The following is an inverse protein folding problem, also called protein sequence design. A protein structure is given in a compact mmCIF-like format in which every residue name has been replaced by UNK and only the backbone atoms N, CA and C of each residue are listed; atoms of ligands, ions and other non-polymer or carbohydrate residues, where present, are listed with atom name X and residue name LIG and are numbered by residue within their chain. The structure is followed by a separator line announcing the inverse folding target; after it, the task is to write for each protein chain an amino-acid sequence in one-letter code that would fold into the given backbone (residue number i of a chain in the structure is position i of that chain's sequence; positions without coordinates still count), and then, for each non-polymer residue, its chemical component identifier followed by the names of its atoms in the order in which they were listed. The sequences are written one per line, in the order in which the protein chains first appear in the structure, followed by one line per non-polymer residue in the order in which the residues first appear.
data_IF_152980580215
#
_entry.id   IF_152980580215
#
_cell.length_a   1.000
_cell.length_b   1.000
_cell.length_c   1.000
_cell.angle_alpha   90.00
_cell.angle_beta   90.00
_cell.angle_gamma   90.00
#
_symmetry.space_group_name_H-M   'P 1'
#
loop_
_entity.id
_entity.type
_entity.pdbx_description
1 polymer ?
#
# COMPACT_ATOMS: atom_id res chain seq x y z
N UNK A 1 -9.76 18.27 -29.13
CA UNK A 1 -9.64 17.71 -27.82
C UNK A 1 -9.08 18.77 -26.88
N UNK A 2 -9.63 18.95 -25.34
CA UNK A 2 -9.81 20.01 -24.61
C UNK A 2 -8.34 19.91 -23.93
N UNK A 3 -8.18 21.52 -23.54
CA UNK A 3 -6.42 21.42 -22.86
C UNK A 3 -6.50 21.02 -21.52
N UNK A 4 -7.98 20.35 -20.99
CA UNK A 4 -8.08 19.53 -19.56
C UNK A 4 -8.03 18.26 -19.50
N UNK A 5 -8.59 18.01 -21.06
CA UNK A 5 -8.29 16.51 -21.34
C UNK A 5 -7.01 16.09 -21.31
N UNK A 6 -6.27 16.64 -21.96
CA UNK A 6 -4.73 16.91 -22.47
C UNK A 6 -4.20 16.22 -21.33
N UNK A 7 -4.50 17.68 -20.13
CA UNK A 7 -3.23 17.47 -18.89
C UNK A 7 -3.86 15.99 -17.97
N UNK A 8 -5.65 15.80 -18.01
CA UNK A 8 -6.22 14.49 -17.43
C UNK A 8 -5.10 13.13 -18.39
N UNK A 9 -5.35 12.96 -19.33
CA UNK A 9 -4.44 12.25 -20.02
C UNK A 9 -2.66 11.92 -19.64
N UNK A 10 -2.07 13.00 -19.67
CA UNK A 10 -0.80 13.24 -19.13
C UNK A 10 -0.69 12.89 -17.56
N UNK A 11 -1.26 13.33 -16.47
CA UNK A 11 -1.43 13.12 -15.24
C UNK A 11 -1.67 11.31 -15.29
N UNK A 12 -1.99 11.24 -15.99
CA UNK A 12 -2.85 9.50 -16.15
C UNK A 12 -1.70 8.59 -15.71
N UNK A 13 -1.19 8.65 -17.25
CA UNK A 13 0.02 8.46 -17.82
C UNK A 13 1.49 8.43 -16.60
N UNK A 14 1.39 9.70 -16.42
CA UNK A 14 2.70 10.10 -14.80
C UNK A 14 2.02 9.29 -13.90
N UNK A 15 0.61 8.66 -13.13
CA UNK A 15 0.56 8.10 -12.59
C UNK A 15 0.94 7.06 -12.33
N UNK A 16 0.56 6.00 -13.51
CA UNK A 16 0.67 4.76 -14.01
C UNK A 16 2.19 4.55 -13.99
N UNK A 17 3.28 5.00 -14.37
CA UNK A 17 4.77 5.26 -14.56
C UNK A 17 4.90 5.31 -13.09
N UNK A 18 4.56 5.92 -12.37
CA UNK A 18 5.05 6.47 -11.24
C UNK A 18 4.58 5.00 -10.40
N UNK A 19 3.34 4.83 -10.45
CA UNK A 19 2.83 3.36 -9.26
C UNK A 19 3.64 2.51 -9.53
N UNK A 20 4.06 2.02 -11.25
CA UNK A 20 4.83 0.69 -11.85
C UNK A 20 6.54 0.84 -10.92
N UNK A 21 6.65 2.10 -11.14
CA UNK A 21 8.34 2.48 -10.94
C UNK A 21 8.35 1.69 -8.75
N UNK A 22 7.57 3.22 -8.11
CA UNK A 22 6.78 2.85 -7.22
C UNK A 22 7.30 1.22 -6.37
N UNK A 23 6.20 0.11 -7.06
CA UNK A 23 6.15 -0.99 -7.07
C UNK A 23 7.48 -1.88 -7.38
N UNK A 24 8.12 -1.56 -7.76
CA UNK A 24 9.70 -2.64 -7.81
C UNK A 24 10.68 -2.45 -6.91
N UNK A 25 10.39 -1.41 -6.63
CA UNK A 25 10.93 -0.78 -5.01
C UNK A 25 10.79 -1.93 -3.22
N UNK A 26 9.67 -1.88 -3.62
CA UNK A 26 8.60 -2.70 -2.18
C UNK A 26 9.32 -4.03 -2.65
N UNK A 27 9.94 -4.81 -1.23
CA UNK A 27 10.73 -6.00 -1.56
C UNK A 27 9.56 -6.86 -0.41
N UNK A 28 8.96 -6.34 0.53
CA UNK A 28 8.26 -7.17 1.24
C UNK A 28 6.96 -6.40 1.25
N UNK A 29 6.10 -6.57 0.92
CA UNK A 29 4.25 -6.48 0.67
C UNK A 29 3.23 -6.63 1.94
N UNK A 30 3.23 -5.83 2.12
CA UNK A 30 1.84 -5.64 2.86
C UNK A 30 0.92 -6.56 2.61
N UNK A 31 -0.03 -8.12 3.02
CA UNK A 31 -0.71 -8.38 2.77
C UNK A 31 -2.34 -7.41 2.75
N UNK A 32 -2.50 -7.70 0.85
CA UNK A 32 -4.14 -6.87 0.98
C UNK A 32 -4.71 -8.14 0.70
N UNK A 33 -6.08 -7.74 1.59
CA UNK A 33 -7.12 -8.83 1.29
C UNK A 33 -7.76 -8.09 0.10
N UNK A 34 -7.94 -9.52 -1.03
CA UNK A 34 -8.04 -9.43 -2.27
C UNK A 34 -9.36 -8.57 -1.97
N UNK A 35 -10.22 -9.15 -1.62
CA UNK A 35 -11.75 -8.55 -1.53
C UNK A 35 -12.15 -7.14 -2.00
N UNK A 36 -11.43 -6.51 -1.76
CA UNK A 36 -11.39 -4.88 -2.07
C UNK A 36 -10.97 -4.68 -3.43
N UNK A 37 -10.37 -6.06 -4.55
CA UNK A 37 -10.23 -6.24 -5.66
C UNK A 37 -11.48 -6.01 -6.45
N UNK A 38 -12.57 -6.61 -6.26
CA UNK A 38 -13.89 -6.59 -7.13
C UNK A 38 -14.40 -5.07 -6.93
N UNK A 39 -14.31 -4.60 -6.22
CA UNK A 39 -15.33 -3.34 -5.51
C UNK A 39 -14.66 -2.26 -6.86
N UNK A 40 -13.11 -2.12 -7.03
CA UNK A 40 -12.39 -0.97 -7.22
C UNK A 40 -12.92 -1.33 -8.87
N UNK A 41 -12.92 -2.48 -9.73
CA UNK A 41 -13.20 -2.87 -10.67
C UNK A 41 -14.98 -2.49 -10.86
N UNK A 42 -15.43 -3.41 -10.35
CA UNK A 42 -17.17 -2.68 -10.18
C UNK A 42 -17.04 -1.43 -10.44
N UNK A 43 -16.39 -0.17 -9.50
CA UNK A 43 -17.01 1.40 -9.69
C UNK A 43 -16.04 1.42 -10.97
N UNK A 44 -15.10 1.27 -11.63
CA UNK A 44 -14.89 1.50 -13.25
C UNK A 44 -15.88 0.92 -14.07
N UNK A 45 -16.11 0.45 -14.47
CA UNK A 45 -16.99 -0.43 -14.57
C UNK A 45 -18.27 0.34 -15.12
N UNK A 46 -19.12 0.95 -13.67
CA UNK A 46 -19.98 2.05 -13.41
C UNK A 46 -19.63 3.21 -14.05
N UNK A 47 -18.45 3.74 -13.95
CA UNK A 47 -17.85 4.84 -14.72
C UNK A 47 -18.24 4.99 -16.17
N UNK A 48 -17.28 3.65 -16.37
CA UNK A 48 -18.05 3.70 -18.09
C UNK A 48 -19.20 3.47 -18.76
N UNK A 49 -20.08 2.32 -17.99
CA UNK A 49 -21.65 2.30 -17.90
C UNK A 49 -22.14 3.69 -18.31
N UNK A 50 -21.82 4.26 -17.46
CA UNK A 50 -22.71 5.44 -17.19
C UNK A 50 -22.06 6.68 -18.19
N UNK A 51 -20.89 6.89 -18.48
CA UNK A 51 -20.04 7.16 -19.24
C UNK A 51 -20.57 7.25 -20.95
N UNK A 52 -20.65 6.01 -21.48
CA UNK A 52 -21.03 5.58 -22.62
C UNK A 52 -22.55 5.39 -22.89
N UNK A 53 -23.53 5.51 -21.68
CA UNK A 53 -24.98 5.32 -21.95
C UNK A 53 -25.60 6.88 -22.07
N UNK A 54 -24.75 7.94 -21.71
CA UNK A 54 -25.06 9.31 -22.13
C UNK A 54 -24.52 9.87 -23.64
N UNK A 55 -25.30 10.72 -24.06
CA UNK A 55 -24.95 11.28 -25.64
C UNK A 55 -23.80 12.11 -25.19
N UNK A 56 -22.51 11.69 -25.63
CA UNK A 56 -21.11 12.22 -25.39
C UNK A 56 -20.93 12.78 -26.51
N UNK A 57 -20.16 13.32 -26.41
CA UNK A 57 -18.89 13.54 -27.98
C UNK A 57 -17.62 13.19 -27.57
N UNK A 58 -16.54 13.16 -28.86
CA UNK A 58 -15.42 12.41 -28.15
C UNK A 58 -14.67 12.58 -27.35
N UNK A 59 -14.32 14.31 -26.90
CA UNK A 59 -14.16 14.61 -25.92
C UNK A 59 -14.01 13.71 -24.11
N UNK A 60 -16.05 13.86 -24.20
CA UNK A 60 -16.42 13.12 -23.04
C UNK A 60 -16.03 11.61 -23.20
N UNK A 61 -16.44 11.15 -24.05
CA UNK A 61 -15.75 9.87 -23.77
C UNK A 61 -14.30 9.63 -23.15
N UNK A 62 -13.45 10.19 -24.00
CA UNK A 62 -12.22 10.19 -23.80
C UNK A 62 -11.47 10.71 -22.22
N UNK A 63 -12.60 11.44 -21.95
CA UNK A 63 -12.52 12.23 -20.18
C UNK A 63 -13.36 10.88 -19.22
N UNK A 64 -14.45 10.17 -20.01
CA UNK A 64 -14.74 8.83 -19.10
C UNK A 64 -13.81 7.79 -18.99
N UNK A 65 -13.44 7.23 -20.19
CA UNK A 65 -12.03 6.41 -20.33
C UNK A 65 -11.12 7.20 -19.25
N UNK A 66 -10.57 8.00 -19.36
CA UNK A 66 -9.34 8.43 -18.28
C UNK A 66 -9.78 8.41 -17.02
N UNK A 67 -10.98 8.98 -16.71
CA UNK A 67 -11.60 8.52 -15.10
C UNK A 67 -11.64 6.96 -14.51
N UNK A 68 -12.09 6.32 -15.38
CA UNK A 68 -12.04 4.77 -15.10
C UNK A 68 -10.45 4.10 -15.08
N UNK A 69 -9.85 4.74 -16.07
CA UNK A 69 -8.32 4.30 -15.45
C UNK A 69 -7.74 5.01 -14.28
N UNK A 70 -7.83 6.06 -13.90
CA UNK A 70 -7.65 6.49 -12.42
C UNK A 70 -8.27 5.68 -11.54
N UNK A 71 -9.77 5.62 -11.99
CA UNK A 71 -9.99 4.44 -10.86
C UNK A 71 -9.03 3.27 -10.69
N UNK A 72 -8.96 2.41 -11.90
CA UNK A 72 -8.31 0.91 -12.01
C UNK A 72 -6.92 1.27 -11.42
N UNK A 73 -6.27 2.62 -11.49
CA UNK A 73 -4.90 3.05 -10.81
C UNK A 73 -4.38 2.53 -9.12
N UNK A 74 -5.74 2.18 -8.66
CA UNK A 74 -6.10 1.89 -6.96
C UNK A 74 -5.60 0.57 -6.97
N UNK A 75 -6.12 -0.08 -8.22
CA UNK A 75 -5.46 -1.53 -7.79
C UNK A 75 -3.97 -1.99 -7.69
N UNK A 76 -2.76 -1.78 -8.18
CA UNK A 76 -2.30 -0.17 -8.62
C UNK A 76 -1.80 -0.16 -7.35
N UNK A 77 -2.49 0.38 -6.40
CA UNK A 77 -2.11 0.54 -4.83
C UNK A 77 -0.89 -0.55 -4.12
N UNK A 78 0.24 -0.81 -4.02
CA UNK A 78 1.10 -1.29 -2.81
C UNK A 78 1.45 -0.73 -1.85
N UNK A 79 1.40 -1.56 -0.57
CA UNK A 79 2.43 -0.92 0.54
C UNK A 79 3.09 -2.18 1.10
N UNK A 80 4.65 -1.52 1.80
CA UNK A 80 5.12 -2.55 2.13
C UNK A 80 6.73 -2.21 2.54
N UNK A 81 7.44 -2.74 2.87
CA UNK A 81 9.63 -2.71 3.09
C UNK A 81 9.73 -2.38 1.31
N UNK A 82 10.58 -1.18 1.76
CA UNK A 82 11.73 -1.07 0.82
C UNK A 82 12.99 -1.51 1.77
N UNK A 83 13.86 -1.66 0.79
CA UNK A 83 15.12 -1.86 1.55
C UNK A 83 15.72 -0.14 2.43
N UNK A 84 14.79 1.01 2.29
CA UNK A 84 15.29 1.92 3.08
C UNK A 84 14.42 2.19 3.85
N UNK A 85 13.06 2.04 3.48
CA UNK A 85 11.76 2.78 4.01
C UNK A 85 10.74 1.92 3.92
N UNK A 86 9.58 1.97 4.73
CA UNK A 86 8.59 1.96 5.11
C UNK A 86 7.31 2.65 4.51
N UNK A 87 6.81 2.19 2.83
CA UNK A 87 5.67 2.77 2.36
C UNK A 87 4.31 1.96 2.59
N UNK A 88 3.65 3.22 3.37
CA UNK A 88 2.41 2.83 3.51
C UNK A 88 1.09 3.72 2.66
N UNK A 89 1.62 4.09 1.67
CA UNK A 89 0.77 4.98 0.87
C UNK A 89 1.56 4.72 -0.67
N UNK A 90 0.91 3.94 -2.14
CA UNK A 90 1.41 3.92 -3.10
C UNK A 90 1.60 5.19 -3.87
N UNK A 91 1.30 6.49 -3.06
CA UNK A 91 1.03 7.77 -3.72
C UNK A 91 2.41 8.56 -2.74
N UNK A 92 3.23 7.50 -1.49
CA UNK A 92 4.01 8.20 -0.69
C UNK A 92 5.03 8.60 -1.20
N UNK A 93 5.85 9.44 -1.96
CA UNK A 93 7.30 9.65 -2.21
C UNK A 93 8.33 9.49 -1.52
N UNK A 94 7.94 9.71 0.23
CA UNK A 94 9.26 9.96 1.70
C UNK A 94 8.97 8.56 2.01
N UNK A 95 7.80 7.57 2.20
CA UNK A 95 8.00 6.52 3.02
C UNK A 95 8.09 6.64 4.39
N UNK A 96 8.28 6.19 5.38
CA UNK A 96 9.12 6.02 6.66
C UNK A 96 10.76 5.47 6.65
N UNK A 97 11.40 6.19 6.61
CA UNK A 97 12.73 5.96 6.83
C UNK A 97 13.01 4.81 8.22
N UNK A 98 13.86 3.71 7.94
CA UNK A 98 13.57 2.61 8.82
C UNK A 98 14.04 2.83 10.01
N UNK A 99 15.40 3.67 9.73
CA UNK A 99 16.39 4.60 10.55
C UNK A 99 15.37 5.26 11.53
N UNK A 100 14.80 5.69 11.34
CA UNK A 100 13.61 6.54 12.38
C UNK A 100 12.80 5.43 13.08
N UNK A 101 12.40 4.25 13.02
CA UNK A 101 11.75 3.33 13.52
C UNK A 101 13.03 3.20 14.82
N UNK A 102 12.15 3.18 15.85
CA UNK A 102 12.33 3.32 17.73
C UNK A 102 12.22 1.62 17.73
N UNK A 103 10.89 0.96 17.63
CA UNK A 103 10.57 -0.02 18.24
C UNK A 103 9.33 -0.53 17.06
N UNK A 104 9.89 -2.17 16.89
CA UNK A 104 9.04 -3.27 16.31
C UNK A 104 8.30 -4.17 16.59
N UNK A 105 7.06 -4.70 16.97
CA UNK A 105 6.75 -5.29 17.55
C UNK A 105 5.78 -6.33 16.56
N UNK A 106 6.49 -8.06 16.60
CA UNK A 106 5.47 -8.55 15.41
C UNK A 106 4.98 -9.79 16.50
N UNK A 107 3.55 -10.10 15.77
CA UNK A 107 3.33 -11.06 16.07
C UNK A 107 2.55 -11.81 15.37
N UNK A 108 2.41 -13.45 15.91
CA UNK A 108 2.28 -14.45 14.75
C UNK A 108 0.96 -15.12 15.15
N UNK A 109 -0.10 -14.48 13.93
CA UNK A 109 -1.51 -15.36 14.11
C UNK A 109 -1.35 -16.67 13.75
N UNK A 110 -2.46 -17.35 14.11
CA UNK A 110 -2.80 -18.51 14.07
C UNK A 110 -2.70 -19.31 12.54
N UNK A 111 -3.61 -18.09 11.54
CA UNK A 111 -3.63 -18.46 10.16
C UNK A 111 -2.31 -17.93 9.53
N UNK A 112 -0.79 -18.03 10.03
CA UNK A 112 0.72 -18.08 9.95
C UNK A 112 1.00 -16.51 9.40
N UNK A 113 -0.22 -15.59 9.37
CA UNK A 113 0.19 -13.66 8.89
C UNK A 113 1.14 -13.25 10.20
N UNK A 114 1.58 -12.13 10.26
CA UNK A 114 2.19 -11.92 10.75
C UNK A 114 1.61 -10.15 10.77
N UNK A 115 1.63 -9.76 12.77
CA UNK A 115 0.85 -8.73 12.58
C UNK A 115 2.16 -7.83 13.36
N UNK A 116 2.57 -6.53 12.14
CA UNK A 116 3.37 -5.92 12.91
C UNK A 116 2.79 -4.43 13.53
N UNK A 117 3.74 -4.08 14.42
CA UNK A 117 3.58 -2.49 14.90
C UNK A 117 4.75 -2.07 15.04
N UNK A 118 4.73 -0.85 14.68
CA UNK A 118 5.95 -0.09 14.92
C UNK A 118 5.59 1.40 15.88
N UNK A 119 6.57 1.68 16.21
CA UNK A 119 6.89 2.58 17.12
C UNK A 119 7.79 3.95 16.19
N UNK A 120 7.34 5.13 16.14
CA UNK A 120 8.89 6.56 15.35
C UNK A 120 8.36 7.34 16.45
N UNK A 121 8.96 8.05 17.32
CA UNK A 121 8.84 9.23 17.75
C UNK A 121 7.89 9.08 19.01
N UNK A 122 7.95 8.00 19.92
CA UNK A 122 7.20 7.25 20.93
C UNK A 122 5.56 7.64 20.61
N UNK A 123 5.25 7.35 19.43
CA UNK A 123 3.94 7.42 18.69
C UNK A 123 3.54 5.50 17.84
N UNK A 124 2.69 5.02 17.99
CA UNK A 124 2.46 3.95 17.56
C UNK A 124 2.28 4.16 16.05
N UNK A 125 2.32 3.63 15.13
CA UNK A 125 1.65 3.70 13.36
C UNK A 125 0.59 2.46 13.44
N UNK A 126 -0.09 2.82 12.16
CA UNK A 126 -1.31 1.56 11.85
C UNK A 126 -0.31 0.45 11.89
N UNK A 127 -1.22 -0.74 12.64
CA UNK A 127 -0.93 -2.46 12.77
C UNK A 127 -1.09 -2.47 10.59
N UNK A 128 0.55 -3.15 10.73
CA UNK A 128 0.55 -3.70 8.82
C UNK A 128 0.22 -5.13 9.13
N UNK A 129 -0.25 -5.78 8.40
CA UNK A 129 -0.20 -7.61 8.10
C UNK A 129 0.70 -7.81 7.10
N UNK A 130 1.19 -9.34 7.46
CA UNK A 130 2.74 -9.61 6.27
C UNK A 130 2.08 -11.10 6.28
N UNK A 131 1.83 -11.53 4.86
CA UNK A 131 2.39 -13.21 4.56
C UNK A 131 3.24 -13.29 4.15
N UNK A 132 4.17 -13.91 5.13
CA UNK A 132 5.78 -13.29 4.85
C UNK A 132 6.41 -14.22 5.93
N UNK A 133 7.56 -15.42 5.64
CA UNK A 133 8.37 -16.29 6.74
C UNK A 133 8.67 -14.95 8.19
N UNK A 134 7.96 -15.60 9.08
CA UNK A 134 8.80 -14.34 10.53
C UNK A 134 10.48 -14.48 10.68
N UNK A 135 11.23 -15.48 10.49
CA UNK A 135 12.42 -15.67 10.69
C UNK A 135 13.20 -14.44 9.49
N UNK A 136 12.03 -14.69 8.05
CA UNK A 136 12.99 -13.79 6.89
C UNK A 136 12.51 -12.62 7.57
N UNK A 137 11.26 -12.01 7.60
CA UNK A 137 11.17 -10.47 8.52
C UNK A 137 11.77 -9.84 9.25
N UNK A 138 12.24 -11.24 10.71
CA UNK A 138 12.96 -10.66 11.65
C UNK A 138 14.41 -10.47 11.10
N UNK A 139 15.18 -11.00 9.95
CA UNK A 139 16.40 -10.85 9.54
C UNK A 139 16.06 -9.46 8.85
N UNK A 140 15.46 -9.29 7.79
CA UNK A 140 15.18 -8.14 7.25
C UNK A 140 15.31 -7.07 8.21
N UNK A 141 14.32 -6.90 9.64
CA UNK A 141 14.27 -5.97 9.89
C UNK A 141 15.40 -5.42 11.05
N UNK A 142 15.62 -6.34 11.60
CA UNK A 142 17.48 -6.71 12.28
C UNK A 142 18.53 -6.21 11.04
N UNK A 143 18.60 -6.10 10.07
CA UNK A 143 19.63 -5.97 9.34
C UNK A 143 19.22 -4.10 8.94
N UNK A 144 18.01 -3.43 8.63
CA UNK A 144 17.73 -2.19 8.31
C UNK A 144 17.13 -1.28 8.91
N UNK A 145 16.77 -1.82 10.66
CA UNK A 145 16.56 -1.06 11.47
C UNK A 145 17.72 -0.47 12.33
N UNK A 146 17.95 0.72 13.06
CA UNK A 146 18.49 1.54 13.38
C UNK A 146 19.16 0.71 14.93
N UNK A 147 20.48 1.07 14.86
CA UNK A 147 21.39 0.87 15.68
C UNK A 147 21.01 1.04 17.43
N UNK A 148 20.01 0.20 18.07
CA UNK A 148 19.22 0.57 19.59
C UNK A 148 18.04 0.34 19.32
N UNK A 149 17.56 0.35 18.32
CA UNK A 149 16.08 -0.22 17.71
C UNK A 149 15.78 -1.44 18.71
N UNK A 150 14.48 -1.31 19.31
CA UNK A 150 14.44 -2.80 20.14
C UNK A 150 13.22 -3.15 19.00
N UNK A 151 13.45 -4.99 18.70
CA UNK A 151 12.91 -5.87 18.01
C UNK A 151 12.13 -6.73 18.64
N UNK A 152 10.99 -6.93 19.10
CA UNK A 152 9.90 -7.71 20.13
C UNK A 152 9.15 -8.66 19.06
N UNK A 153 9.30 -10.17 19.52
CA UNK A 153 8.39 -10.83 19.17
C UNK A 153 7.41 -11.59 20.11
N UNK A 154 6.21 -11.53 19.97
CA UNK A 154 5.33 -11.93 21.00
C UNK A 154 4.73 -13.23 20.62
N UNK A 155 4.92 -13.80 21.49
CA UNK A 155 3.94 -15.63 21.61
C UNK A 155 2.75 -15.41 22.24
N UNK A 156 1.98 -16.74 21.80
CA UNK A 156 0.63 -16.53 22.12
C UNK A 156 0.30 -16.07 23.95
N UNK A 157 1.56 -16.51 24.54
CA UNK A 157 0.95 -16.40 26.28
C UNK A 157 1.57 -14.82 26.36
N UNK A 158 2.03 -14.23 25.67
CA UNK A 158 2.31 -12.57 26.09
C UNK A 158 1.32 -11.66 25.61
N UNK A 159 -0.17 -12.03 24.77
CA UNK A 159 -1.18 -11.51 24.32
C UNK A 159 -2.18 -11.52 25.43
N UNK A 160 -2.49 -12.71 26.19
CA UNK A 160 -3.09 -12.78 27.38
C UNK A 160 -2.99 -12.01 28.85
N UNK A 161 -1.81 -11.32 28.91
CA UNK A 161 -1.08 -10.61 29.66
C UNK A 161 -1.91 -9.34 29.78
N UNK A 162 -1.42 -8.52 28.10
CA UNK A 162 -2.31 -7.47 28.12
C UNK A 162 -3.37 -7.40 27.46
N UNK A 163 -4.47 -8.10 27.30
CA UNK A 163 -5.58 -8.79 26.58
C UNK A 163 -6.90 -7.88 27.26
N UNK A 164 -6.88 -6.70 28.22
CA UNK A 164 -8.19 -5.85 28.31
C UNK A 164 -8.86 -5.47 27.09
#
# INVERSE_FOLDING_TARGET
MNILTLLLGIFTVVLYVFLWVARKDIVIPVFKRRKQYPFYVFLALLIVWIGFSSWQDINGRTQTILAALVMLSFLLDKKGFTEESLVLFGLDNRGIPLNEIERVVLFQEDNGLIKLNYFRKQRRGPILTFDYPLTELVVFLSTHLNEGSTLEILTKDDQDKNGK
#
